data_IF_175006320433
#
_entry.id   IF_175006320433
#
_cell.length_a   1.000
_cell.length_b   1.000
_cell.length_c   1.000
_cell.angle_alpha   90.00
_cell.angle_beta   90.00
_cell.angle_gamma   90.00
#
_symmetry.space_group_name_H-M   'P 1'
#
loop_
_entity.id
_entity.type
_entity.pdbx_description
1 polymer ?
#
# COMPACT_ATOMS: atom_id res chain seq x y z
N UNK A 1 -11.85 -23.00 -0.95
CA UNK A 1 -12.77 -22.57 -1.44
C UNK A 1 -11.31 -22.03 -2.30
N UNK A 2 -11.82 -22.39 -3.62
CA UNK A 2 -10.75 -21.69 -5.21
C UNK A 2 -10.83 -20.47 -4.99
N UNK A 3 -10.19 -19.60 -5.38
CA UNK A 3 -10.24 -17.66 -5.23
C UNK A 3 -11.37 -17.93 -6.62
N UNK A 4 -11.50 -18.24 -7.67
CA UNK A 4 -12.62 -18.30 -8.93
C UNK A 4 -14.01 -18.00 -7.90
N UNK A 5 -13.93 -18.90 -7.12
CA UNK A 5 -14.91 -19.25 -6.12
C UNK A 5 -15.57 -18.09 -5.21
N UNK A 6 -14.78 -17.30 -5.13
CA UNK A 6 -14.97 -15.95 -4.25
C UNK A 6 -15.62 -15.02 -5.06
N UNK A 7 -16.86 -14.15 -4.59
CA UNK A 7 -17.52 -13.26 -4.89
C UNK A 7 -17.18 -11.98 -5.74
N UNK A 8 -15.69 -11.24 -5.31
CA UNK A 8 -15.27 -10.31 -5.42
C UNK A 8 -14.18 -10.90 -6.52
N UNK A 9 -14.01 -12.01 -6.80
CA UNK A 9 -12.77 -12.66 -8.11
C UNK A 9 -13.97 -12.22 -9.37
N UNK A 10 -15.13 -12.93 -9.50
CA UNK A 10 -16.04 -12.58 -10.64
C UNK A 10 -16.38 -10.81 -11.12
N UNK A 11 -16.79 -10.49 -9.75
CA UNK A 11 -16.83 -9.16 -9.87
C UNK A 11 -15.74 -8.50 -10.44
N UNK A 12 -14.37 -8.37 -9.76
CA UNK A 12 -13.30 -7.28 -10.16
C UNK A 12 -12.85 -8.13 -11.56
N UNK A 13 -13.18 -9.01 -12.44
CA UNK A 13 -12.28 -9.70 -13.39
C UNK A 13 -11.18 -10.13 -13.26
N UNK A 14 -10.48 -10.74 -12.13
CA UNK A 14 -9.28 -11.20 -12.14
C UNK A 14 -8.60 -11.88 -13.58
N UNK A 15 -7.55 -11.89 -13.73
CA UNK A 15 -7.26 -12.69 -14.88
C UNK A 15 -7.01 -14.11 -14.51
N UNK A 16 -7.96 -15.22 -14.71
CA UNK A 16 -7.61 -16.59 -14.25
C UNK A 16 -6.66 -17.60 -14.46
N UNK A 17 -5.96 -17.10 -15.55
CA UNK A 17 -4.45 -17.52 -16.18
C UNK A 17 -3.40 -17.06 -15.71
N UNK A 18 -2.99 -16.25 -14.77
CA UNK A 18 -2.14 -15.14 -14.49
C UNK A 18 -2.12 -16.21 -12.86
N UNK A 19 -1.18 -17.64 -13.03
CA UNK A 19 -1.37 -18.65 -11.87
C UNK A 19 -0.61 -18.05 -10.63
N UNK A 20 0.45 -17.53 -10.67
CA UNK A 20 0.99 -17.05 -9.64
C UNK A 20 0.69 -15.73 -9.07
N UNK A 21 0.14 -14.80 -9.11
CA UNK A 21 -0.45 -13.85 -8.85
C UNK A 21 -1.93 -14.61 -8.35
N UNK A 22 -2.59 -15.65 -8.37
CA UNK A 22 -3.52 -16.51 -7.95
C UNK A 22 -3.27 -17.15 -6.71
N UNK A 23 -1.43 -17.21 -6.79
CA UNK A 23 -0.35 -17.80 -5.64
C UNK A 23 -0.54 -16.72 -4.58
N UNK A 24 -0.09 -16.05 -4.95
CA UNK A 24 0.47 -14.54 -3.85
C UNK A 24 -0.90 -13.88 -2.96
N UNK A 25 -1.96 -14.01 -3.97
CA UNK A 25 -3.07 -13.75 -3.34
C UNK A 25 -3.96 -14.68 -2.40
N UNK A 26 -3.81 -16.05 -2.53
CA UNK A 26 -4.18 -17.32 -1.92
C UNK A 26 -3.29 -17.07 -0.97
N UNK A 27 -1.62 -16.61 -0.63
CA UNK A 27 -0.63 -16.30 0.40
C UNK A 27 -1.21 -15.20 1.57
N UNK A 28 -1.55 -14.47 0.88
CA UNK A 28 -2.54 -13.14 1.55
C UNK A 28 -3.49 -12.98 2.40
N UNK A 29 -4.32 -14.05 1.65
CA UNK A 29 -5.78 -14.13 1.87
C UNK A 29 -5.89 -15.42 3.24
N UNK A 30 -4.56 -16.49 2.92
CA UNK A 30 -4.42 -17.40 4.19
C UNK A 30 -3.52 -17.40 5.56
N UNK A 31 -3.18 -15.86 5.64
CA UNK A 31 -2.60 -14.90 6.57
C UNK A 31 -2.87 -15.48 8.14
N UNK A 32 -4.14 -15.42 8.62
CA UNK A 32 -4.85 -15.65 10.04
C UNK A 32 -4.71 -17.30 10.32
N UNK A 33 -4.54 -18.01 9.28
CA UNK A 33 -4.38 -19.14 9.36
C UNK A 33 -2.69 -19.53 9.83
N UNK A 34 -2.11 -18.86 8.97
CA UNK A 34 -0.37 -19.00 9.32
C UNK A 34 0.19 -18.79 10.66
N UNK A 35 -0.71 -16.93 10.60
CA UNK A 35 -0.16 -16.03 12.03
C UNK A 35 -0.78 -17.38 13.19
N UNK A 36 -1.70 -17.74 13.22
CA UNK A 36 -2.46 -18.90 14.10
C UNK A 36 -1.10 -19.94 14.40
N UNK A 37 -0.56 -20.74 13.17
CA UNK A 37 0.03 -21.63 13.24
C UNK A 37 1.92 -21.00 13.99
N UNK A 38 1.62 -20.38 13.62
CA UNK A 38 3.43 -19.53 13.91
C UNK A 38 3.74 -19.20 15.40
N UNK A 39 2.76 -19.57 16.42
CA UNK A 39 2.88 -18.84 17.91
C UNK A 39 3.54 -17.53 17.85
N UNK A 40 3.64 -16.86 17.06
CA UNK A 40 4.83 -15.29 16.93
C UNK A 40 3.72 -14.81 17.60
N UNK A 41 4.21 -13.62 18.52
CA UNK A 41 3.44 -12.29 18.54
C UNK A 41 3.36 -11.04 17.58
N UNK A 42 2.01 -11.19 16.91
CA UNK A 42 1.70 -10.51 16.05
C UNK A 42 1.55 -8.70 16.53
N UNK A 43 2.34 -7.37 15.69
CA UNK A 43 2.43 -6.59 16.04
C UNK A 43 1.78 -5.72 14.96
N UNK A 44 0.33 -5.31 15.04
CA UNK A 44 -0.46 -4.18 14.12
C UNK A 44 0.08 -2.96 13.33
N UNK A 45 0.63 -2.48 12.57
CA UNK A 45 1.60 -1.70 12.35
C UNK A 45 0.23 -0.68 10.99
N UNK A 46 0.64 0.92 11.07
CA UNK A 46 0.20 1.62 9.80
C UNK A 46 0.87 1.08 8.73
N UNK A 47 0.20 1.38 7.47
CA UNK A 47 0.80 1.36 6.16
C UNK A 47 1.90 1.35 5.60
N UNK A 48 2.49 2.42 6.09
CA UNK A 48 3.52 3.20 5.61
C UNK A 48 4.42 3.18 6.76
N UNK A 49 4.26 1.91 7.86
CA UNK A 49 5.27 2.12 9.27
C UNK A 49 6.18 1.21 8.40
N UNK A 50 7.56 0.99 8.69
CA UNK A 50 8.32 0.08 8.47
C UNK A 50 8.24 -0.80 8.87
N UNK A 51 8.58 -2.17 8.69
CA UNK A 51 8.32 -3.55 9.18
C UNK A 51 9.49 -3.99 9.51
N UNK A 52 10.80 -3.80 9.18
CA UNK A 52 11.92 -4.34 9.71
C UNK A 52 12.43 -4.32 10.88
N UNK A 53 12.18 -2.92 11.76
CA UNK A 53 12.25 -3.85 13.34
C UNK A 53 10.89 -4.47 13.86
N UNK A 54 10.17 -4.44 13.10
CA UNK A 54 9.25 -6.06 13.81
C UNK A 54 9.38 -7.14 13.53
N UNK A 55 10.42 -7.41 12.33
CA UNK A 55 10.76 -8.86 12.15
C UNK A 55 11.67 -9.50 13.30
N UNK A 56 12.67 -7.79 13.06
CA UNK A 56 14.48 -8.31 13.66
C UNK A 56 13.83 -8.51 15.32
N UNK A 57 12.85 -8.15 15.83
CA UNK A 57 12.36 -8.46 17.21
C UNK A 57 11.41 -9.97 17.25
N UNK A 58 11.41 -10.73 15.82
CA UNK A 58 10.95 -12.02 16.10
C UNK A 58 8.96 -12.08 15.99
N UNK A 59 8.95 -10.97 16.04
CA UNK A 59 7.29 -10.89 15.73
C UNK A 59 6.98 -10.63 14.30
N UNK A 60 5.41 -10.94 14.19
CA UNK A 60 5.35 -10.91 12.86
C UNK A 60 4.32 -8.93 12.65
N UNK A 61 4.70 -8.58 11.49
CA UNK A 61 4.07 -7.45 11.23
C UNK A 61 2.37 -7.76 10.93
N UNK A 62 1.47 -7.11 10.90
CA UNK A 62 0.34 -7.11 10.39
C UNK A 62 -0.25 -5.67 9.96
N UNK A 63 -0.83 -5.10 9.09
CA UNK A 63 -1.45 -4.29 7.97
C UNK A 63 -2.89 -4.57 7.98
N UNK A 64 -3.97 -4.44 9.35
CA UNK A 64 -5.09 -4.46 9.52
C UNK A 64 -5.83 -3.31 8.35
N UNK A 65 -4.71 -2.28 7.53
CA UNK A 65 -5.78 -1.57 6.96
C UNK A 65 -5.91 -2.50 5.70
N UNK A 66 -4.85 -2.94 5.25
CA UNK A 66 -4.70 -3.27 3.53
C UNK A 66 -5.35 -4.84 4.13
N UNK A 67 -5.49 -5.72 5.12
CA UNK A 67 -5.71 -7.07 5.04
C UNK A 67 -7.25 -6.90 5.58
N UNK A 68 -7.85 -6.37 5.96
CA UNK A 68 -9.23 -5.98 6.14
C UNK A 68 -9.94 -5.09 5.04
N UNK A 69 -9.46 -4.48 4.28
CA UNK A 69 -10.10 -4.25 3.03
C UNK A 69 -9.96 -5.17 2.23
N UNK A 70 -8.51 -5.59 1.76
CA UNK A 70 -8.46 -6.42 0.36
C UNK A 70 -9.61 -7.77 0.72
N UNK A 71 -9.77 -8.23 2.10
CA UNK A 71 -10.25 -9.42 2.29
C UNK A 71 -12.38 -9.13 2.26
N UNK A 72 -12.89 -7.94 2.35
CA UNK A 72 -14.02 -7.76 2.50
C UNK A 72 -14.25 -7.32 1.27
N UNK A 73 -13.75 -6.31 0.41
CA UNK A 73 -13.83 -6.06 -1.18
C UNK A 73 -13.31 -7.56 -2.06
N UNK A 74 -12.84 -8.55 -1.67
CA UNK A 74 -12.53 -9.62 -2.38
C UNK A 74 -13.13 -10.70 -2.05
N UNK A 75 -13.01 -11.02 -0.72
CA UNK A 75 -14.35 -12.06 -0.19
C UNK A 75 -15.48 -12.23 0.25
N UNK A 76 -16.05 -10.94 0.86
CA UNK A 76 -17.21 -10.84 1.51
C UNK A 76 -18.19 -9.97 0.57
N UNK A 77 -17.59 -8.72 0.35
CA UNK A 77 -18.72 -7.62 -0.58
C UNK A 77 -18.76 -7.28 0.48
N UNK A 78 -18.44 -7.01 1.75
CA UNK A 78 -18.64 -6.29 3.17
C UNK A 78 -18.72 -5.31 3.11
N UNK A 79 -19.33 -4.23 2.80
CA UNK A 79 -19.13 -2.97 3.24
C UNK A 79 -19.84 -2.28 4.40
N UNK A 80 -20.43 -2.90 4.98
CA UNK A 80 -21.23 -3.07 6.70
C UNK A 80 -20.51 -2.57 7.17
N UNK A 81 -19.14 -2.79 7.21
CA UNK A 81 -18.02 -2.64 8.13
C UNK A 81 -17.84 -1.29 8.46
N UNK A 82 -18.47 -0.72 7.88
CA UNK A 82 -18.19 0.83 7.78
C UNK A 82 -19.42 1.37 8.71
N UNK A 83 -20.69 0.71 8.57
CA UNK A 83 -21.89 1.12 9.19
C UNK A 83 -21.45 0.16 10.58
N UNK A 84 -21.16 -0.92 11.19
CA UNK A 84 -20.41 -1.16 12.27
C UNK A 84 -20.06 -0.11 12.96
N UNK A 85 -18.81 0.90 12.32
CA UNK A 85 -18.11 1.60 13.14
C UNK A 85 -18.92 2.86 13.26
N UNK A 86 -20.21 3.23 11.96
CA UNK A 86 -21.37 4.15 12.79
C UNK A 86 -22.14 4.13 13.88
N UNK A 87 -22.14 2.60 14.10
CA UNK A 87 -23.48 2.28 14.71
C UNK A 87 -22.38 2.09 16.35
N UNK A 88 -21.56 1.96 16.25
CA UNK A 88 -20.17 1.93 17.43
C UNK A 88 -20.20 3.61 17.87
N UNK A 89 -20.77 4.77 16.96
CA UNK A 89 -20.06 5.90 17.29
C UNK A 89 -19.28 6.67 17.02
N UNK A 90 -18.45 5.93 15.86
CA UNK A 90 -17.31 6.41 14.77
C UNK A 90 -18.07 8.16 13.64
N UNK A 91 -17.13 8.75 14.10
CA UNK A 91 -17.94 9.80 12.80
C UNK A 91 -17.49 9.53 11.67
N UNK A 92 -18.75 9.66 10.65
CA UNK A 92 -18.64 9.38 9.30
C UNK A 92 -17.53 10.06 8.28
N UNK A 93 -16.95 12.05 9.38
CA UNK A 93 -16.00 12.28 8.34
C UNK A 93 -14.37 11.78 8.47
N UNK A 94 -14.96 10.44 9.23
CA UNK A 94 -13.75 9.51 9.23
C UNK A 94 -13.29 9.02 7.65
N UNK A 95 -11.88 8.86 7.70
CA UNK A 95 -10.98 8.05 6.50
C UNK A 95 -11.97 6.87 6.27
N UNK A 96 -12.68 6.07 5.28
CA UNK A 96 -13.19 4.54 4.55
C UNK A 96 -12.40 3.88 5.52
N UNK A 97 -10.89 4.02 5.17
CA UNK A 97 -9.90 2.79 5.83
C UNK A 97 -10.04 2.54 6.93
N UNK A 98 -9.84 3.74 7.94
CA UNK A 98 -10.27 3.52 9.43
C UNK A 98 -11.50 3.15 9.68
N UNK A 99 -12.54 3.75 9.14
CA UNK A 99 -14.10 2.92 9.57
C UNK A 99 -13.60 1.58 8.97
N UNK A 100 -12.82 1.17 8.14
CA UNK A 100 -13.04 -0.57 7.87
C UNK A 100 -12.69 -1.29 9.24
N UNK A 101 -11.52 -0.64 9.22
CA UNK A 101 -10.83 -1.34 10.48
C UNK A 101 -11.07 -1.47 12.16
N UNK A 102 -12.19 0.01 12.04
CA UNK A 102 -12.61 -0.05 13.34
C UNK A 102 -14.11 -1.02 13.49
N UNK A 103 -14.90 -0.86 12.34
CA UNK A 103 -16.09 -1.89 11.89
C UNK A 103 -15.66 -3.47 12.37
N UNK A 104 -14.25 -3.44 12.09
CA UNK A 104 -13.95 -5.26 12.15
C UNK A 104 -13.43 -5.22 13.38
N UNK A 105 -12.90 -3.92 14.31
CA UNK A 105 -12.45 -4.73 15.21
C UNK A 105 -13.68 -4.41 16.70
N UNK A 106 -14.39 -3.44 16.68
CA UNK A 106 -15.99 -3.53 17.44
C UNK A 106 -17.19 -4.57 16.99
N UNK A 107 -17.26 -5.26 15.43
CA UNK A 107 -18.38 -6.53 15.27
C UNK A 107 -17.55 -7.70 15.73
N UNK A 108 -15.91 -7.93 15.84
CA UNK A 108 -15.04 -8.91 15.74
C UNK A 108 -14.89 -9.79 14.52
N UNK A 109 -15.07 -9.10 13.93
CA UNK A 109 -15.25 -9.30 12.32
C UNK A 109 -13.17 -9.89 11.98
N UNK A 110 -12.71 -9.34 12.88
CA UNK A 110 -11.22 -9.39 12.42
C UNK A 110 -10.84 -10.53 12.68
N UNK A 111 -10.56 -11.61 11.68
CA UNK A 111 -9.58 -12.43 11.82
C UNK A 111 -7.82 -12.59 12.54
N UNK A 112 -7.45 -11.54 12.25
CA UNK A 112 -5.27 -11.70 12.89
C UNK A 112 -5.60 -11.67 14.26
N UNK A 113 -5.21 -12.09 15.16
CA UNK A 113 -5.14 -11.99 16.64
C UNK A 113 -3.89 -11.02 16.36
N UNK A 114 -4.16 -9.82 17.75
CA UNK A 114 -3.09 -8.86 17.33
C UNK A 114 -2.94 -8.60 18.77
N UNK A 115 -1.48 -8.97 18.99
CA UNK A 115 -0.48 -9.33 20.69
C UNK A 115 -0.44 -7.38 20.76
N UNK A 116 0.00 -6.65 20.14
CA UNK A 116 0.60 -5.55 20.41
C UNK A 116 0.24 -4.50 18.86
N UNK A 117 -0.17 -3.03 19.12
CA UNK A 117 -0.43 -2.08 18.79
C UNK A 117 0.99 -0.76 18.48
N UNK A 118 1.67 -1.14 17.36
CA UNK A 118 2.78 0.28 17.36
C UNK A 118 2.60 0.80 15.55
N UNK A 119 2.66 1.77 16.28
CA UNK A 119 2.31 2.70 14.79
C UNK A 119 3.49 4.21 14.42
N UNK A 120 3.94 4.37 13.35
CA UNK A 120 4.17 5.42 12.72
C UNK A 120 3.82 6.90 12.95
N UNK A 121 3.62 7.98 13.46
CA UNK A 121 3.40 8.78 13.52
C UNK A 121 3.88 10.17 12.62
N UNK A 122 3.41 10.61 11.73
CA UNK A 122 4.17 11.91 11.24
C UNK A 122 4.25 11.39 9.52
N UNK A 123 4.07 10.50 9.44
CA UNK A 123 3.62 10.17 7.75
C UNK A 123 1.95 9.50 7.60
N UNK A 124 1.34 9.73 6.73
CA UNK A 124 -0.11 9.64 6.07
C UNK A 124 -1.42 10.24 7.12
N UNK A 125 -2.11 9.43 7.55
CA UNK A 125 -3.54 9.83 8.12
C UNK A 125 -3.98 10.70 9.35
N UNK A 126 -3.85 11.79 9.61
CA UNK A 126 -3.46 12.28 11.49
C UNK A 126 -4.88 11.39 11.69
N UNK A 127 -5.77 10.58 11.42
CA UNK A 127 -6.96 9.94 12.34
C UNK A 127 -6.21 8.51 12.76
N UNK A 128 -5.20 8.34 12.18
CA UNK A 128 -4.25 7.06 12.32
C UNK A 128 -4.12 6.91 14.03
N UNK A 129 -3.53 7.33 14.39
CA UNK A 129 -3.42 7.98 16.00
C UNK A 129 -4.82 7.07 16.94
N UNK A 130 -6.04 8.09 16.74
CA UNK A 130 -7.29 8.26 17.17
C UNK A 130 -7.62 6.58 16.75
N UNK A 131 -7.78 5.78 15.44
CA UNK A 131 -7.94 4.69 15.11
C UNK A 131 -6.96 3.42 16.44
N UNK A 132 -5.83 3.71 16.45
CA UNK A 132 -5.01 2.89 17.08
C UNK A 132 -5.32 2.79 18.14
N UNK A 133 -5.56 4.09 18.94
CA UNK A 133 -5.94 3.92 20.36
C UNK A 133 -7.29 3.20 20.86
N UNK A 134 -8.62 3.57 19.97
CA UNK A 134 -10.04 2.91 19.97
C UNK A 134 -9.06 1.34 20.33
N UNK A 135 -8.48 0.53 19.32
CA UNK A 135 -8.36 -0.58 18.43
C UNK A 135 -7.87 -1.17 19.95
N UNK A 136 -6.42 -1.15 20.17
CA UNK A 136 -6.13 -1.08 21.28
C UNK A 136 -6.82 -1.13 22.24
N UNK A 137 -7.74 -0.33 23.06
CA UNK A 137 -8.72 -0.32 24.25
C UNK A 137 -9.33 -1.05 24.12
N UNK A 138 -10.36 -1.45 23.14
CA UNK A 138 -11.04 -2.52 22.90
C UNK A 138 -10.38 -3.84 22.85
N UNK A 139 -9.38 -3.81 22.59
CA UNK A 139 -8.81 -5.23 22.36
C UNK A 139 -7.99 -5.68 23.62
N UNK A 140 -7.37 -4.32 24.22
CA UNK A 140 -6.69 -4.74 25.77
C UNK A 140 -5.44 -4.83 25.63
N UNK A 141 -5.14 -4.44 24.55
CA UNK A 141 -3.52 -4.54 23.88
C UNK A 141 -2.73 -3.57 24.05
N UNK A 142 -1.22 -3.71 24.43
CA UNK A 142 -0.37 -2.75 24.49
C UNK A 142 -0.25 -2.06 23.01
N UNK A 143 -0.02 -0.59 23.21
CA UNK A 143 0.27 0.54 22.59
C UNK A 143 1.34 0.86 22.46
N UNK A 144 2.06 1.38 21.15
CA UNK A 144 3.53 2.33 20.74
C UNK A 144 3.14 3.20 19.87
N UNK A 145 3.23 4.76 20.03
CA UNK A 145 3.60 5.44 19.32
C UNK A 145 4.80 6.06 18.98
N UNK A 146 5.36 5.86 17.46
CA UNK A 146 6.45 6.53 17.96
C UNK A 146 6.65 7.63 16.35
N UNK A 147 7.31 8.45 16.55
CA UNK A 147 7.23 10.02 15.44
C UNK A 147 8.15 9.28 14.70
N UNK A 148 7.71 10.11 13.20
CA UNK A 148 8.84 10.20 11.74
C UNK A 148 8.87 11.86 12.34
N UNK A 149 9.88 12.55 12.26
CA UNK A 149 9.92 14.13 11.43
C UNK A 149 9.59 14.30 10.16
N UNK A 150 9.08 14.89 10.20
CA UNK A 150 8.83 16.02 8.70
C UNK A 150 10.21 15.79 7.91
N UNK A 151 10.05 15.69 6.94
CA UNK A 151 11.03 15.87 5.53
C UNK A 151 11.24 17.69 5.58
N UNK A 152 12.66 17.85 6.27
CA UNK A 152 13.00 19.52 6.13
C UNK A 152 14.38 19.39 5.85
N UNK A 153 14.96 19.25 4.38
CA UNK A 153 16.71 19.68 4.32
C UNK A 153 17.21 20.17 5.09
N UNK A 154 16.90 21.68 5.94
CA UNK A 154 17.52 22.23 6.75
C UNK A 154 17.58 21.70 8.00
N UNK A 155 16.97 20.52 8.28
CA UNK A 155 17.03 20.07 9.57
C UNK A 155 17.12 18.67 9.66
N UNK A 156 17.70 17.88 8.48
CA UNK A 156 18.46 16.50 8.60
C UNK A 156 18.99 16.11 9.63
N UNK A 157 20.07 16.76 10.08
CA UNK A 157 21.10 16.10 10.97
C UNK A 157 20.01 15.61 12.30
N UNK A 158 19.23 17.00 12.73
CA UNK A 158 18.72 17.11 13.81
C UNK A 158 17.42 15.83 13.85
N UNK A 159 16.43 15.60 12.45
CA UNK A 159 15.94 14.79 12.35
C UNK A 159 16.17 13.41 12.31
N UNK A 160 17.57 13.05 11.88
CA UNK A 160 18.58 11.49 11.78
C UNK A 160 18.23 11.54 13.09
N UNK A 161 18.99 12.34 13.91
CA UNK A 161 19.12 12.05 15.26
C UNK A 161 18.58 11.92 16.27
N UNK A 162 17.04 12.20 15.87
CA UNK A 162 15.57 12.56 16.67
C UNK A 162 15.12 11.18 16.13
N UNK A 163 15.06 10.55 14.79
CA UNK A 163 14.29 9.22 14.47
C UNK A 163 15.23 8.23 15.17
N UNK A 164 16.83 8.07 14.93
CA UNK A 164 17.35 7.20 15.50
C UNK A 164 16.96 6.88 16.98
N UNK A 165 16.41 8.20 17.71
CA UNK A 165 16.56 7.41 19.37
C UNK A 165 14.77 7.40 19.19
N UNK A 166 14.05 7.49 18.50
CA UNK A 166 12.64 7.06 18.31
C UNK A 166 12.91 5.62 18.02
N UNK A 167 13.13 4.77 16.95
CA UNK A 167 13.96 3.47 17.08
C UNK A 167 14.77 3.03 18.04
N UNK A 168 15.31 3.55 18.78
CA UNK A 168 15.96 2.65 19.59
C UNK A 168 14.80 2.73 20.79
N UNK A 169 14.00 3.57 20.92
CA UNK A 169 12.90 3.49 21.85
C UNK A 169 12.07 2.03 21.53
N UNK A 170 11.38 2.31 20.49
CA UNK A 170 10.58 1.02 19.44
C UNK A 170 11.60 -0.28 19.70
N UNK A 171 12.80 -0.41 19.35
CA UNK A 171 13.01 -1.64 19.87
C UNK A 171 13.35 -2.18 20.84
N UNK A 172 13.24 -1.19 22.27
CA UNK A 172 13.25 -1.96 23.96
C UNK A 172 12.24 -1.90 23.89
N UNK A 173 10.96 -1.50 23.00
CA UNK A 173 9.58 -1.66 23.67
C UNK A 173 9.17 -2.92 22.71
N UNK A 174 9.66 -2.82 21.67
CA UNK A 174 9.22 -4.53 20.81
C UNK A 174 10.27 -5.68 21.70
N UNK A 175 11.05 -5.39 22.23
CA UNK A 175 11.89 -6.72 22.86
C UNK A 175 11.25 -6.83 24.19
N UNK A 176 10.52 -5.73 24.99
CA UNK A 176 10.40 -5.94 26.66
C UNK A 176 8.92 -6.79 26.00
N UNK A 177 8.30 -6.68 25.07
CA UNK A 177 7.01 -7.61 24.44
C UNK A 177 7.04 -8.98 23.89
N UNK A 178 8.15 -9.31 23.19
CA UNK A 178 8.36 -10.24 22.72
C UNK A 178 9.69 -11.21 23.32
N UNK A 179 10.35 -10.51 24.51
CA UNK A 179 11.86 -11.48 25.09
C UNK A 179 12.47 -11.29 24.05
N UNK A 180 12.89 -10.64 23.20
CA UNK A 180 13.73 -11.07 22.10
C UNK A 180 14.60 -9.58 21.80
N UNK A 181 15.67 -9.33 21.93
CA UNK A 181 17.01 -7.98 21.94
C UNK A 181 16.57 -8.04 20.21
N UNK A 182 16.38 -7.00 20.15
CA UNK A 182 16.72 -6.50 18.25
C UNK A 182 18.29 -6.44 18.42
N UNK A 183 19.12 -7.00 18.22
CA UNK A 183 20.64 -6.95 17.78
C UNK A 183 20.75 -6.25 15.94
N UNK A 184 21.87 -5.39 16.30
CA UNK A 184 22.80 -4.79 15.07
C UNK A 184 22.40 -6.35 13.63
N UNK A 185 22.86 -7.43 14.36
CA UNK A 185 22.78 -8.48 13.31
C UNK A 185 20.95 -8.97 12.49
N UNK A 186 20.34 -8.67 13.65
CA UNK A 186 19.27 -9.29 13.63
C UNK A 186 18.22 -7.88 12.30
N UNK A 187 18.72 -7.04 12.90
CA UNK A 187 18.04 -5.65 12.22
C UNK A 187 18.64 -6.00 11.15
N UNK A 188 20.28 -6.17 10.69
CA UNK A 188 20.94 -6.17 9.28
C UNK A 188 19.79 -7.02 8.42
N UNK A 189 19.87 -8.61 9.02
CA UNK A 189 19.15 -9.64 8.05
C UNK A 189 17.90 -9.04 8.15
N UNK A 190 17.11 -8.74 9.27
CA UNK A 190 15.64 -8.52 8.46
C UNK A 190 15.54 -7.01 7.62
N UNK A 191 16.50 -6.07 7.16
CA UNK A 191 16.37 -5.23 6.36
C UNK A 191 17.06 -6.07 5.14
N UNK A 192 17.68 -6.97 5.11
CA UNK A 192 18.18 -7.86 3.90
C UNK A 192 17.12 -8.29 3.55
N UNK A 193 16.40 -9.14 4.04
CA UNK A 193 14.94 -9.75 3.73
C UNK A 193 13.79 -8.66 2.79
N UNK A 194 13.81 -7.32 3.47
CA UNK A 194 13.53 -6.59 3.31
C UNK A 194 13.71 -5.81 1.51
N UNK A 195 14.51 -6.01 1.68
CA UNK A 195 15.40 -5.10 0.31
C UNK A 195 14.97 -6.14 -0.86
N UNK A 196 15.26 -7.34 -0.71
CA UNK A 196 14.71 -8.98 -1.25
C UNK A 196 13.47 -8.24 -1.89
N UNK A 197 12.21 -8.01 -1.39
CA UNK A 197 10.59 -7.67 -1.75
C UNK A 197 10.73 -5.96 -1.97
N UNK A 198 11.34 -5.27 -1.65
CA UNK A 198 11.72 -4.10 -2.26
C UNK A 198 12.54 -3.57 -3.63
N UNK A 199 13.07 -4.18 -3.96
CA UNK A 199 13.77 -4.95 -5.20
C UNK A 199 12.69 -5.79 -6.02
N UNK A 200 12.07 -6.99 -5.70
CA UNK A 200 10.91 -7.46 -6.63
C UNK A 200 10.08 -6.28 -6.64
N UNK A 201 9.44 -5.48 -5.92
CA UNK A 201 8.46 -4.27 -6.08
C UNK A 201 8.94 -3.48 -7.45
N UNK A 202 10.32 -3.28 -7.31
CA UNK A 202 11.01 -2.09 -8.59
C UNK A 202 11.11 -3.15 -9.63
N UNK A 203 11.29 -4.06 -9.70
CA UNK A 203 11.36 -5.38 -10.70
C UNK A 203 9.74 -5.27 -11.45
N UNK A 204 8.68 -5.78 -10.33
CA UNK A 204 7.13 -6.33 -11.30
C UNK A 204 6.77 -4.89 -11.63
N UNK A 205 6.97 -3.34 -10.87
CA UNK A 205 7.05 -2.26 -11.56
C UNK A 205 7.64 -1.70 -12.42
N UNK A 206 8.74 -2.70 -13.14
CA UNK A 206 9.73 -2.23 -14.72
C UNK A 206 8.66 -2.54 -15.70
N UNK A 207 8.27 -3.96 -15.25
CA UNK A 207 7.74 -4.27 -16.65
C UNK A 207 6.38 -3.81 -16.93
N UNK A 208 5.46 -2.99 -16.14
CA UNK A 208 4.70 -2.11 -16.79
C UNK A 208 5.13 -0.98 -17.88
N UNK A 209 6.96 -1.10 -18.39
CA UNK A 209 7.02 -0.06 -18.82
C UNK A 209 6.81 -1.13 -20.60
N UNK A 210 6.79 -2.03 -20.46
CA UNK A 210 6.53 -2.81 -21.56
C UNK A 210 4.94 -1.91 -22.88
N UNK A 211 5.78 -2.52 -23.96
CA UNK A 211 4.04 -1.99 -24.88
C UNK A 211 2.98 -3.01 -24.34
N UNK A 212 3.31 -4.53 -24.65
CA UNK A 212 2.52 -5.02 -23.93
C UNK A 212 2.67 -5.10 -22.48
N UNK A 213 1.52 -4.73 -21.56
CA UNK A 213 1.23 -4.62 -20.60
C UNK A 213 0.33 -5.81 -19.77
N UNK A 214 1.00 -6.68 -19.15
CA UNK A 214 1.17 -8.12 -18.94
C UNK A 214 0.35 -8.47 -17.48
N UNK A 215 0.25 -7.42 -16.67
CA UNK A 215 -0.76 -7.72 -15.46
C UNK A 215 -1.69 -6.37 -15.82
N UNK A 216 -3.07 -6.86 -15.15
CA UNK A 216 -4.65 -5.65 -14.84
C UNK A 216 -3.93 -4.54 -14.08
N UNK A 217 -4.47 -3.80 -14.01
CA UNK A 217 -4.60 -2.55 -13.46
C UNK A 217 -4.69 -2.90 -11.63
N UNK A 218 -5.78 -4.25 -11.60
CA UNK A 218 -6.37 -4.57 -10.03
C UNK A 218 -5.05 -5.34 -9.53
N UNK A 219 -4.76 -6.20 -10.31
CA UNK A 219 -4.14 -7.13 -9.69
C UNK A 219 -2.33 -6.76 -9.30
N UNK A 220 -1.84 -5.72 -9.99
CA UNK A 220 -0.99 -4.54 -9.95
C UNK A 220 -1.46 -4.43 -8.45
N UNK A 221 -2.13 -3.23 -8.52
CA UNK A 221 -2.22 -2.17 -7.42
C UNK A 221 -2.34 -3.53 -5.90
N UNK A 222 -3.30 -4.73 -5.47
CA UNK A 222 -3.04 -5.43 -4.84
C UNK A 222 -1.65 -6.22 -4.40
N UNK A 223 -1.13 -6.72 -5.84
CA UNK A 223 0.21 -7.06 -5.32
C UNK A 223 1.49 -6.02 -4.47
N UNK A 224 1.00 -4.54 -5.03
CA UNK A 224 1.71 -3.95 -4.46
C UNK A 224 0.96 -3.65 -2.83
N UNK A 225 0.00 -3.65 -2.75
CA UNK A 225 -0.37 -3.52 -1.66
C UNK A 225 -0.11 -4.61 -0.14
N UNK A 226 0.19 -5.69 -0.74
CA UNK A 226 0.78 -6.89 -0.27
C UNK A 226 2.07 -7.02 0.50
N UNK A 227 3.08 -5.35 0.00
CA UNK A 227 4.14 -5.28 0.92
C UNK A 227 4.16 -4.67 1.96
N UNK A 228 3.37 -4.41 2.48
CA UNK A 228 3.00 -3.52 3.76
C UNK A 228 3.35 -4.04 4.66
N UNK A 229 3.31 -5.05 4.92
CA UNK A 229 3.50 -6.47 6.30
C UNK A 229 4.23 -7.33 5.59
N UNK A 230 4.76 -7.90 4.33
CA UNK A 230 5.30 -8.59 4.16
C UNK A 230 4.40 -10.18 4.32
N UNK A 231 3.35 -10.03 4.12
CA UNK A 231 2.24 -11.35 4.05
C UNK A 231 2.96 -12.07 5.15
N UNK A 232 3.27 -11.36 6.10
CA UNK A 232 3.68 -12.38 7.94
C UNK A 232 5.02 -13.48 7.28
N UNK A 233 5.29 -13.48 5.82
CA UNK A 233 5.92 -14.38 5.48
C UNK A 233 6.90 -13.63 4.66
N UNK A 234 8.20 -13.14 5.22
CA UNK A 234 8.74 -12.22 3.99
C UNK A 234 9.82 -13.41 2.91
N UNK A 235 10.39 -14.62 3.29
CA UNK A 235 10.36 -15.56 2.35
C UNK A 235 9.52 -15.95 1.15
N UNK A 236 8.43 -16.65 1.89
CA UNK A 236 6.90 -17.18 0.98
C UNK A 236 6.69 -16.06 0.06
N UNK A 237 6.58 -14.43 0.12
CA UNK A 237 6.55 -13.43 -0.38
C UNK A 237 7.39 -13.06 -1.69
N UNK A 238 8.78 -13.09 -1.16
CA UNK A 238 9.68 -13.01 -1.90
C UNK A 238 9.65 -13.89 -3.04
N UNK A 239 9.51 -15.53 -3.02
CA UNK A 239 9.36 -16.49 -3.72
C UNK A 239 8.05 -16.18 -4.69
N UNK A 240 6.80 -15.84 -4.03
CA UNK A 240 5.96 -15.80 -4.90
C UNK A 240 5.90 -14.24 -5.65
N UNK A 241 6.63 -13.38 -5.46
CA UNK A 241 6.90 -12.25 -6.03
C UNK A 241 7.83 -12.97 -7.29
N UNK A 242 8.64 -13.21 -7.20
CA UNK A 242 10.07 -13.83 -8.14
C UNK A 242 9.21 -14.80 -9.48
N UNK A 243 8.12 -15.47 -8.84
CA UNK A 243 7.02 -16.41 -9.31
C UNK A 243 6.61 -15.60 -10.71
N UNK A 244 6.25 -14.39 -9.88
CA UNK A 244 4.65 -13.06 -10.83
C UNK A 244 5.94 -12.38 -11.52
N UNK A 245 6.83 -12.29 -11.52
CA UNK A 245 7.41 -11.52 -12.30
C UNK A 245 8.32 -12.96 -13.68
N UNK A 246 8.44 -13.81 -13.12
CA UNK A 246 9.05 -14.49 -14.21
C UNK A 246 7.71 -14.71 -15.00
N UNK A 247 6.78 -15.30 -15.02
CA UNK A 247 5.61 -15.33 -15.61
C UNK A 247 5.27 -14.23 -16.32
N UNK A 248 5.32 -12.98 -15.83
CA UNK A 248 5.06 -11.92 -16.61
C UNK A 248 5.88 -11.09 -17.55
N UNK A 249 7.35 -11.38 -16.83
CA UNK A 249 8.76 -11.33 -18.33
C UNK A 249 8.13 -12.58 -19.62
N UNK A 250 7.71 -13.37 -19.11
CA UNK A 250 7.35 -14.67 -20.14
C UNK A 250 6.17 -13.72 -21.09
N UNK A 251 4.94 -13.70 -20.25
CA UNK A 251 4.39 -12.70 -20.73
C UNK A 251 4.84 -11.55 -21.60
N UNK A 252 5.22 -10.82 -21.62
CA UNK A 252 5.73 -9.51 -22.12
C UNK A 252 7.09 -9.74 -23.55
N UNK A 253 7.66 -11.43 -23.35
CA UNK A 253 8.28 -12.06 -24.54
C UNK A 253 7.05 -12.08 -25.30
N UNK A 254 6.31 -13.31 -25.10
CA UNK A 254 5.04 -13.36 -26.16
C UNK A 254 4.38 -12.20 -26.54
N UNK A 255 4.16 -11.21 -25.99
CA UNK A 255 3.25 -9.87 -26.55
C UNK A 255 2.26 -9.88 -25.88
N UNK A 256 1.93 -10.64 -24.86
CA UNK A 256 0.72 -10.83 -23.78
C UNK A 256 0.31 -9.76 -23.06
N UNK A 257 -1.09 -9.06 -23.78
CA UNK A 257 -1.39 -8.40 -22.70
C UNK A 257 -2.64 -8.75 -21.55
N UNK A 258 -2.61 -7.71 -21.08
CA UNK A 258 -3.82 -8.29 -19.56
C UNK A 258 -5.14 -8.04 -20.17
N UNK A 259 -5.75 -9.22 -19.99
CA UNK A 259 -7.69 -9.70 -20.53
C UNK A 259 -8.13 -8.02 -20.12
N UNK A 260 -8.02 -7.27 -19.50
CA UNK A 260 -8.94 -6.42 -19.39
C UNK A 260 -8.66 -4.82 -19.84
N UNK A 261 -7.38 -4.86 -20.33
CA UNK A 261 -7.00 -4.29 -21.30
C UNK A 261 -7.45 -4.26 -23.16
N UNK A 262 -8.37 -3.50 -23.20
CA UNK A 262 -8.95 -3.52 -24.42
C UNK A 262 -8.67 -2.63 -25.92
N UNK A 263 -7.92 -2.14 -25.60
CA UNK A 263 -7.30 -1.57 -27.14
C UNK A 263 -5.69 -1.90 -27.25
N UNK A 264 -5.22 -2.20 -28.18
CA UNK A 264 -4.11 -2.31 -28.55
C UNK A 264 -3.20 -1.40 -28.62
N UNK A 265 -3.59 -0.12 -28.73
CA UNK A 265 -2.29 0.92 -28.04
C UNK A 265 -3.05 2.06 -26.60
N UNK A 266 -3.29 1.20 -25.55
CA UNK A 266 -4.03 1.93 -24.15
C UNK A 266 -3.31 3.12 -23.46
N UNK A 267 -4.11 4.17 -23.36
CA UNK A 267 -3.52 5.06 -22.55
C UNK A 267 -2.91 4.86 -21.54
N UNK A 268 -1.97 5.47 -21.46
CA UNK A 268 -0.90 4.86 -20.82
C UNK A 268 -1.34 5.68 -19.19
N UNK A 269 -1.98 5.23 -18.16
CA UNK A 269 -1.95 5.98 -16.28
C UNK A 269 -1.22 5.62 -15.55
N UNK A 270 -0.80 6.76 -14.79
CA UNK A 270 0.03 6.68 -13.72
C UNK A 270 -1.24 6.85 -12.58
N UNK A 271 -1.45 6.29 -11.48
CA UNK A 271 -1.84 6.85 -10.47
C UNK A 271 -1.41 7.19 -9.49
N UNK A 272 -1.57 8.51 -8.98
CA UNK A 272 -1.32 8.97 -7.51
C UNK A 272 -2.27 9.10 -6.91
N UNK A 273 -1.73 9.42 -5.54
CA UNK A 273 -2.91 10.05 -4.44
C UNK A 273 -2.59 9.29 -3.16
N UNK A 274 -4.13 8.94 -2.62
CA UNK A 274 -4.37 8.43 -1.67
C UNK A 274 -4.84 7.22 -2.17
N UNK A 275 -4.96 6.13 -1.39
CA UNK A 275 -5.20 4.77 -1.91
C UNK A 275 -6.56 4.33 -1.94
N UNK A 276 -6.89 4.38 -2.97
CA UNK A 276 -8.31 4.26 -3.33
C UNK A 276 -8.63 2.51 -2.88
N UNK A 277 -9.68 2.64 -2.27
CA UNK A 277 -10.52 1.82 -1.64
C UNK A 277 -11.49 1.01 -2.36
N UNK A 278 -11.87 1.54 -3.84
CA UNK A 278 -12.91 1.15 -4.64
C UNK A 278 -11.63 0.44 -5.69
N UNK A 279 -12.03 -0.52 -5.44
CA UNK A 279 -10.72 -1.44 -6.40
C UNK A 279 -11.45 -1.32 -8.20
N UNK A 280 -13.27 -1.31 -8.45
CA UNK A 280 -13.54 -1.08 -9.47
C UNK A 280 -13.17 -0.03 -10.61
N UNK A 281 -12.90 0.69 -9.85
CA UNK A 281 -11.74 1.72 -10.57
C UNK A 281 -10.75 1.64 -11.42
N UNK A 282 -9.99 0.14 -11.76
CA UNK A 282 -9.52 -0.48 -12.32
C UNK A 282 -9.95 -0.60 -13.08
N UNK A 283 -11.21 -1.76 -12.82
CA UNK A 283 -11.69 -2.34 -13.91
C UNK A 283 -12.39 -1.18 -15.25
N UNK A 284 -12.68 0.35 -14.41
CA UNK A 284 -13.61 1.56 -15.20
C UNK A 284 -12.30 1.86 -15.99
N UNK A 285 -11.02 1.75 -15.70
CA UNK A 285 -9.82 2.40 -16.57
C UNK A 285 -9.34 1.28 -17.90
N UNK A 286 -9.70 0.25 -17.01
CA UNK A 286 -9.17 -0.34 -18.15
C UNK A 286 -10.40 -1.05 -19.72
N UNK A 287 -11.45 -0.92 -19.01
CA UNK A 287 -12.77 -1.15 -19.67
C UNK A 287 -12.58 0.45 -21.26
N UNK A 288 -12.15 1.28 -20.84
CA UNK A 288 -12.22 1.96 -21.32
C UNK A 288 -10.76 3.00 -22.25
N UNK A 289 -10.28 1.51 -22.50
CA UNK A 289 -8.91 1.61 -23.08
C UNK A 289 -7.39 2.35 -22.42
N UNK A 290 -7.92 2.28 -21.49
CA UNK A 290 -6.68 2.60 -20.34
C UNK A 290 -5.91 1.44 -20.07
N UNK A 291 -4.91 1.95 -19.04
CA UNK A 291 -3.75 0.99 -18.69
C UNK A 291 -3.01 1.63 -17.67
N UNK A 292 -2.98 0.69 -16.29
CA UNK A 292 -2.09 1.78 -15.43
C UNK A 292 -0.54 1.12 -15.76
N UNK A 293 0.13 2.22 -15.55
CA UNK A 293 1.16 1.85 -15.83
C UNK A 293 2.31 2.65 -14.46
N UNK A 294 1.78 2.55 -13.36
CA UNK A 294 2.38 2.73 -11.97
C UNK A 294 1.59 3.58 -11.11
N UNK A 295 1.69 3.52 -9.70
CA UNK A 295 0.89 4.07 -8.61
C UNK A 295 2.14 4.41 -7.49
N UNK A 296 1.68 5.20 -7.05
CA UNK A 296 2.02 5.83 -6.13
C UNK A 296 2.51 5.45 -4.29
N UNK A 297 1.05 4.73 -4.53
CA UNK A 297 -0.10 4.57 -3.18
C UNK A 297 0.98 3.72 -1.66
N UNK A 298 1.68 2.70 -2.59
CA UNK A 298 2.78 2.04 -1.55
C UNK A 298 4.43 2.41 -2.06
N UNK A 299 4.91 3.20 -2.84
CA UNK A 299 6.16 3.91 -3.56
C UNK A 299 6.96 3.76 -2.21
N UNK A 300 6.70 4.69 -1.12
CA UNK A 300 7.11 4.88 0.20
C UNK A 300 8.17 3.76 0.75
N UNK A 301 7.36 2.17 0.68
CA UNK A 301 8.18 1.27 1.22
C UNK A 301 8.68 0.19 0.21
N UNK A 302 8.93 1.04 -1.23
CA UNK A 302 9.84 0.15 -2.24
C UNK A 302 10.76 1.20 -2.62
N UNK A 303 10.70 2.38 -2.30
CA UNK A 303 11.38 3.74 -3.67
C UNK A 303 12.60 3.17 -3.86
N UNK A 304 13.45 2.63 -2.57
CA UNK A 304 14.97 2.37 -3.23
C UNK A 304 14.97 0.96 -2.35
N UNK A 305 15.54 0.43 -2.44
CA UNK A 305 16.26 -0.59 -0.95
C UNK A 305 17.26 0.05 0.03
N UNK A 306 16.66 -0.19 1.42
CA UNK A 306 17.78 0.28 2.41
C UNK A 306 19.70 0.57 2.19
N UNK A 307 20.04 1.21 1.77
CA UNK A 307 21.68 1.21 1.50
C UNK A 307 22.26 0.79 2.88
N UNK A 308 23.24 -0.26 2.13
CA UNK A 308 24.44 -1.07 3.25
C UNK A 308 25.41 0.05 3.62
N UNK A 309 25.42 -0.07 4.89
CA UNK A 309 25.98 0.88 5.96
C UNK A 309 26.52 0.36 7.07
N UNK A 310 27.94 1.13 7.50
CA UNK A 310 28.59 0.57 8.58
C UNK A 310 27.61 0.30 9.89
N UNK A 311 26.72 1.34 9.67
CA UNK A 311 25.69 1.48 11.21
C UNK A 311 24.02 1.05 10.26
N UNK A 312 23.43 0.02 10.32
CA UNK A 312 22.11 -0.62 9.98
C UNK A 312 21.26 0.29 9.66
N UNK A 313 21.24 0.75 12.19
CA UNK A 313 20.24 1.99 12.08
C UNK A 313 20.46 3.17 11.23
N UNK A 314 21.95 3.92 11.17
CA UNK A 314 21.97 5.05 10.52
C UNK A 314 20.97 5.12 8.99
N UNK A 315 21.51 3.74 8.26
CA UNK A 315 20.41 3.46 6.68
C UNK A 315 19.36 3.78 7.10
N UNK A 316 18.43 2.45 8.01
CA UNK A 316 17.30 2.79 8.03
C UNK A 316 16.11 3.57 8.51
N UNK A 317 17.44 4.50 9.24
CA UNK A 317 16.57 6.11 9.77
C UNK A 317 16.79 6.61 8.36
N UNK A 318 17.98 7.23 7.72
CA UNK A 318 18.08 7.88 6.40
C UNK A 318 16.83 7.68 5.77
N UNK A 319 17.09 6.30 5.29
CA UNK A 319 15.65 5.55 4.15
C UNK A 319 14.59 6.28 4.74
N UNK A 320 13.88 5.90 6.18
CA UNK A 320 12.86 6.56 6.91
C UNK A 320 12.43 7.73 6.33
N UNK A 321 13.45 8.73 7.01
CA UNK A 321 13.31 10.03 6.54
C UNK A 321 12.81 10.27 5.07
N UNK A 322 13.57 9.91 4.37
CA UNK A 322 13.20 10.18 2.75
C UNK A 322 12.46 9.33 1.87
N UNK A 323 11.46 8.83 2.96
CA UNK A 323 10.46 8.05 2.17
C UNK A 323 9.25 9.61 1.63
N UNK A 324 9.07 9.56 0.45
CA UNK A 324 8.51 10.40 -0.26
C UNK A 324 6.72 10.91 0.60
N UNK A 325 6.40 10.06 1.52
CA UNK A 325 5.25 9.96 1.88
C UNK A 325 5.54 10.67 3.29
N UNK A 326 6.87 10.91 3.63
CA UNK A 326 7.16 11.59 4.97
C UNK A 326 7.21 13.11 4.35
N UNK A 327 7.32 13.46 3.09
CA UNK A 327 7.65 14.76 2.87
C UNK A 327 6.13 15.67 2.50
N UNK A 328 6.67 17.21 2.40
CA UNK A 328 5.92 17.91 1.98
C UNK A 328 5.25 17.75 1.29
N UNK A 329 3.80 18.15 0.64
CA UNK A 329 2.89 17.57 -0.46
C UNK A 329 3.98 17.94 -2.19
N UNK A 330 4.40 19.20 -2.09
CA UNK A 330 5.47 19.64 -2.70
C UNK A 330 6.81 18.90 -4.08
N UNK A 331 7.30 18.38 -2.25
CA UNK A 331 8.88 17.60 -2.22
C UNK A 331 8.19 16.12 -2.58
N UNK A 332 7.40 15.86 -1.92
CA UNK A 332 6.73 14.25 -2.52
C UNK A 332 6.11 14.04 -3.84
N UNK A 333 5.72 14.95 -4.26
CA UNK A 333 5.08 14.83 -5.71
C UNK A 333 6.74 14.95 -6.89
N UNK A 334 7.72 16.04 -6.33
CA UNK A 334 8.76 16.23 -7.15
C UNK A 334 9.53 14.91 -7.00
N UNK A 335 9.54 14.46 -5.67
CA UNK A 335 10.43 12.84 -5.00
C UNK A 335 9.88 11.98 -6.02
N UNK A 336 8.23 12.12 -6.94
CA UNK A 336 7.77 10.94 -7.32
C UNK A 336 7.77 11.07 -8.84
N UNK A 337 8.25 12.37 -9.53
CA UNK A 337 8.49 12.63 -10.83
C UNK A 337 9.50 11.88 -11.27
N UNK A 338 10.43 11.00 -11.15
CA UNK A 338 11.66 10.21 -11.36
C UNK A 338 10.77 9.10 -11.78
N UNK A 339 10.08 8.28 -11.11
CA UNK A 339 9.55 6.63 -10.86
C UNK A 339 8.28 7.37 -12.45
N UNK A 340 7.65 8.30 -12.00
CA UNK A 340 6.71 8.55 -13.44
C UNK A 340 7.27 8.70 -14.35
N UNK A 341 7.94 9.20 -14.87
CA UNK A 341 8.90 9.50 -16.09
C UNK A 341 9.06 8.28 -16.63
N UNK A 342 10.45 7.20 -15.71
CA UNK A 342 10.52 5.89 -16.01
C UNK A 342 9.35 4.80 -16.79
N UNK A 343 7.81 5.36 -16.31
CA UNK A 343 6.89 4.59 -16.75
C UNK A 343 6.02 5.16 -17.80
N UNK A 344 6.64 6.47 -18.11
CA UNK A 344 6.21 6.54 -19.76
C UNK A 344 4.51 6.81 -19.53
N UNK A 345 3.77 7.53 -18.96
CA UNK A 345 2.41 7.54 -18.55
C UNK A 345 2.31 8.75 -20.23
N UNK A 346 0.96 8.54 -20.39
CA UNK A 346 0.33 9.82 -21.14
C UNK A 346 -0.53 10.62 -20.67
N UNK A 347 -0.87 10.44 -19.22
CA UNK A 347 -1.92 11.14 -18.16
C UNK A 347 -1.93 10.50 -17.12
N UNK A 348 -2.02 11.20 -16.10
CA UNK A 348 -2.03 10.86 -14.76
C UNK A 348 -3.70 11.01 -14.03
N UNK A 349 -4.07 9.91 -13.65
CA UNK A 349 -5.22 10.14 -12.47
C UNK A 349 -4.71 10.61 -10.81
N UNK A 350 -5.10 11.59 -10.15
CA UNK A 350 -5.33 11.43 -8.83
C UNK A 350 -6.55 10.75 -8.13
N UNK A 351 -6.54 9.47 -6.96
CA UNK A 351 -7.42 9.93 -6.17
C UNK A 351 -7.51 10.41 -5.20
N UNK A 352 -8.16 11.05 -5.15
CA UNK A 352 -8.73 11.27 -3.62
C UNK A 352 -9.78 10.92 -2.65
N UNK A 353 -9.94 9.70 -1.91
CA UNK A 353 -10.38 9.30 -0.92
C UNK A 353 -11.22 10.26 -0.11
N UNK A 354 -12.50 10.64 -0.16
CA UNK A 354 -13.33 11.23 0.57
C UNK A 354 -12.98 11.07 2.32
N UNK A 355 -12.95 11.91 3.24
CA UNK A 355 -12.67 11.61 4.60
C UNK A 355 -11.19 11.86 4.62
N UNK A 356 -10.29 11.37 3.65
CA UNK A 356 -9.05 11.27 3.70
C UNK A 356 -8.43 12.90 3.64
N UNK A 357 -7.09 12.95 4.77
CA UNK A 357 -6.57 14.39 5.00
C UNK A 357 -5.14 14.09 4.28
N UNK A 358 -4.75 13.62 3.26
CA UNK A 358 -3.16 13.41 3.12
C UNK A 358 -2.92 14.04 1.85
N UNK A 359 -3.82 14.60 0.55
CA UNK A 359 -3.66 14.72 -0.70
C UNK A 359 -5.00 16.00 -0.73
N UNK A 360 -6.35 15.51 -0.44
CA UNK A 360 -7.18 16.45 -0.21
C UNK A 360 -7.05 18.03 0.08
N UNK A 361 -7.16 18.56 -1.06
CA UNK A 361 -6.98 20.05 -0.89
C UNK A 361 -5.51 20.90 -1.10
N UNK A 362 -4.47 19.64 -1.83
CA UNK A 362 -3.59 19.73 -2.50
C UNK A 362 -3.73 19.55 -3.80
N UNK A 363 -4.29 19.00 -4.62
CA UNK A 363 -5.27 18.84 -5.41
C UNK A 363 -4.56 19.75 -6.74
N UNK A 364 -4.44 20.72 -6.28
CA UNK A 364 -4.22 22.30 -7.26
C UNK A 364 -2.94 22.29 -7.30
N UNK A 365 -2.50 22.26 -6.45
CA UNK A 365 -0.48 22.28 -6.40
C UNK A 365 0.16 20.97 -6.81
N UNK A 366 -0.29 19.79 -6.38
CA UNK A 366 0.04 18.73 -7.09
C UNK A 366 -0.29 19.02 -8.61
N UNK A 367 -1.32 19.33 -9.57
CA UNK A 367 -1.86 19.38 -10.57
C UNK A 367 -0.66 20.65 -11.33
N UNK A 368 -0.50 21.88 -10.56
CA UNK A 368 0.17 22.79 -11.11
C UNK A 368 2.12 21.94 -11.35
N UNK A 369 2.94 21.52 -10.05
CA UNK A 369 3.86 20.63 -10.30
C UNK A 369 3.84 19.69 -11.48
N UNK A 370 2.97 18.78 -11.63
CA UNK A 370 2.72 17.72 -12.76
C UNK A 370 2.56 18.04 -14.11
N UNK A 371 1.88 19.53 -14.16
CA UNK A 371 2.28 20.32 -15.64
C UNK A 371 2.93 21.07 -16.13
N UNK A 372 4.06 21.65 -15.03
CA UNK A 372 5.14 22.14 -15.09
C UNK A 372 6.13 21.46 -15.40
N UNK A 373 6.23 20.19 -14.62
CA UNK A 373 7.32 19.11 -14.64
C UNK A 373 7.36 17.81 -15.98
N UNK A 374 5.96 17.50 -16.19
CA UNK A 374 5.67 17.07 -16.95
C UNK A 374 5.03 17.17 -18.07
N UNK A 375 4.18 18.01 -18.12
CA UNK A 375 3.25 18.82 -18.72
C UNK A 375 2.34 17.54 -19.92
N UNK A 376 1.79 16.78 -18.81
CA UNK A 376 0.59 15.55 -19.14
C UNK A 376 -0.40 16.24 -18.15
N UNK A 377 -1.60 15.64 -19.11
CA UNK A 377 -3.25 15.86 -18.42
C UNK A 377 -3.42 15.27 -17.23
N UNK A 378 -3.99 16.12 -16.31
CA UNK A 378 -4.15 15.35 -15.00
C UNK A 378 -6.01 15.37 -14.40
N UNK A 379 -6.02 14.27 -14.46
CA UNK A 379 -7.57 14.22 -13.47
C UNK A 379 -7.89 13.82 -12.39
N UNK A 380 -8.59 14.53 -11.82
CA UNK A 380 -9.04 14.35 -9.97
C UNK A 380 -10.02 13.43 -10.21
N UNK A 381 -10.15 12.27 -9.71
CA UNK A 381 -11.66 11.78 -8.87
C UNK A 381 -11.61 11.50 -7.47
N UNK A 382 -12.63 11.45 -6.86
CA UNK A 382 -13.15 11.50 -5.91
C UNK A 382 -13.75 10.12 -5.46
N UNK A 383 -13.06 9.30 -4.43
CA UNK A 383 -13.99 7.95 -4.54
C UNK A 383 -14.10 8.51 -2.98
N UNK A 384 -15.30 6.84 -2.76
CA UNK A 384 -15.80 7.23 -1.23
C UNK A 384 -16.09 5.13 -0.84
N UNK A 385 -16.51 5.15 0.31
CA UNK A 385 -17.03 3.45 0.79
C UNK A 385 -17.95 3.79 1.71
N UNK A 386 -19.19 3.37 1.15
CA UNK A 386 -19.41 2.46 -0.20
C UNK A 386 -19.46 3.56 -1.10
N UNK A 387 -18.76 3.30 -2.49
CA UNK A 387 -18.52 4.25 -3.79
C UNK A 387 -20.52 4.65 -4.18
N UNK A 388 -20.56 5.88 -3.73
CA UNK A 388 -22.21 6.13 -3.97
C UNK A 388 -22.44 6.65 -5.27
N UNK A 389 -21.36 7.38 -6.07
CA UNK A 389 -21.22 7.51 -7.02
C UNK A 389 -20.55 7.40 -8.18
N UNK A 390 -20.41 5.84 -8.15
CA UNK A 390 -19.48 5.12 -9.14
C UNK A 390 -19.84 5.61 -10.47
N UNK A 391 -21.22 6.02 -11.17
CA UNK A 391 -21.51 6.58 -12.34
C UNK A 391 -20.75 7.79 -12.94
N UNK A 392 -21.08 8.81 -11.75
CA UNK A 392 -19.97 9.92 -12.08
C UNK A 392 -18.33 9.77 -12.07
N UNK A 393 -17.69 8.89 -11.56
CA UNK A 393 -16.18 8.12 -11.58
C UNK A 393 -16.28 7.58 -13.33
N UNK A 394 -16.86 7.08 -13.39
CA UNK A 394 -16.92 6.27 -14.51
C UNK A 394 -17.29 7.03 -15.73
N UNK A 395 -17.89 7.94 -15.42
CA UNK A 395 -17.99 9.41 -16.61
C UNK A 395 -16.96 9.73 -16.93
N UNK A 396 -16.26 10.33 -15.78
CA UNK A 396 -15.18 11.42 -15.41
C UNK A 396 -13.70 10.29 -16.38
N UNK A 397 -13.90 9.09 -16.18
CA UNK A 397 -12.62 8.42 -16.56
C UNK A 397 -12.81 8.04 -17.76
N UNK A 398 -13.76 7.72 -18.30
CA UNK A 398 -14.15 7.68 -19.69
C UNK A 398 -13.84 8.90 -20.56
N UNK A 399 -14.31 9.46 -20.13
CA UNK A 399 -14.50 10.96 -20.97
C UNK A 399 -12.58 11.33 -21.19
N UNK A 400 -11.87 11.20 -19.83
CA UNK A 400 -10.52 11.42 -20.06
C UNK A 400 -9.91 10.71 -20.59
N UNK A 401 -9.87 9.61 -20.67
CA UNK A 401 -9.26 8.31 -21.60
C UNK A 401 -9.40 8.57 -23.17
N UNK A 402 -11.02 8.80 -23.84
CA UNK A 402 -11.04 9.16 -24.64
C UNK A 402 -10.56 9.97 -25.52
N UNK A 403 -10.55 11.53 -24.48
CA UNK A 403 -9.69 13.03 -24.86
C UNK A 403 -8.26 12.23 -25.56
N UNK A 404 -7.93 11.55 -24.31
CA UNK A 404 -6.25 11.19 -24.23
C UNK A 404 -5.57 10.05 -25.36
N UNK A 405 -6.80 9.56 -25.58
CA UNK A 405 -6.63 8.31 -26.85
C UNK A 405 -5.61 8.98 -28.15
N UNK A 406 -4.69 8.43 -28.74
CA UNK A 406 -4.04 9.12 -29.83
C UNK A 406 -3.65 7.79 -30.50
#
# INVERSE_FOLDING_TARGET
MSLPDLPGFERLRFDTELKSFNGLLSLFLSSPERVKASGKKVVAKSPLSPVDPIYASGALAYDPYTYETVVNVVINEDYDLTGEALDAGVNSDFNPWNMIMLGSVFSGKNKVPIDIYSTACGCGDDQIKKCWQIMAEVKGSPLQFWEIPRFESETEKWALDFLKKELQQLFKYLASQTGKEITDDALADAVRRGNLLRQDMLDLTRLLQSSAIPISALEFYIAQLIISDYAQDPEALHDSYRQLIEELEERVKQGVVAPGITSDKPTRIYLMGDETQEFQLFNIIEQYGGALVGCDSRLSLYYEPVKESASVLDALARWIWNMPHNMPTAERVKATIPYIKQQKPDAIIISNVVGSRNLPGAERLVRDIIGEELNLPVLSVETSLPLEDIEKVDYQIRAFIEMNAY
#
